data_IF_789745563662
#
_entry.id   IF_789745563662
#
_cell.length_a   1.000
_cell.length_b   1.000
_cell.length_c   1.000
_cell.angle_alpha   90.00
_cell.angle_beta   90.00
_cell.angle_gamma   90.00
#
_symmetry.space_group_name_H-M   'P 1'
#
loop_
_entity.id
_entity.type
_entity.pdbx_description
1 polymer ?
#
# COMPACT_ATOMS: atom_id res chain seq x y z
N UNK A 1 -8.02 5.04 23.66
CA UNK A 1 -8.80 4.28 23.03
C UNK A 1 -7.73 3.20 22.45
N UNK A 2 -7.71 1.41 22.61
CA UNK A 2 -7.23 0.75 22.27
C UNK A 2 -7.33 0.41 20.84
N UNK A 3 -6.74 -0.11 19.56
CA UNK A 3 -7.07 -0.44 18.27
C UNK A 3 -6.08 -2.16 18.57
N UNK A 4 -7.08 -3.11 17.89
CA UNK A 4 -6.68 -4.32 17.31
C UNK A 4 -5.73 -4.18 16.50
N UNK A 5 -4.80 -5.00 16.39
CA UNK A 5 -3.24 -4.58 15.87
C UNK A 5 -3.75 -5.83 14.84
N UNK A 6 -4.77 -6.87 14.93
CA UNK A 6 -4.38 -7.93 13.71
C UNK A 6 -6.25 -6.83 12.75
N UNK A 7 -6.56 -6.59 13.31
CA UNK A 7 -8.27 -5.81 12.51
C UNK A 7 -7.56 -4.79 11.84
N UNK A 8 -6.70 -3.99 12.29
CA UNK A 8 -5.88 -2.60 11.79
C UNK A 8 -4.84 -3.01 10.56
N UNK A 9 -4.08 -4.31 10.74
CA UNK A 9 -3.24 -4.74 9.51
C UNK A 9 -3.98 -5.76 8.64
N UNK A 10 -5.13 -5.98 8.64
CA UNK A 10 -5.90 -6.87 7.80
C UNK A 10 -6.87 -5.09 7.18
N UNK A 11 -7.38 -4.35 7.63
CA UNK A 11 -7.84 -3.35 6.89
C UNK A 11 -6.73 -2.44 6.05
N UNK A 12 -5.29 -2.44 6.63
CA UNK A 12 -4.15 -1.38 5.66
C UNK A 12 -3.88 -2.67 4.70
N UNK A 13 -4.10 -3.79 5.17
CA UNK A 13 -3.47 -4.49 3.78
C UNK A 13 -4.68 -5.08 3.34
N UNK A 14 -6.00 -5.05 2.98
CA UNK A 14 -7.28 -4.96 2.37
C UNK A 14 -6.71 -4.09 1.18
N UNK A 15 -6.56 -2.45 2.16
CA UNK A 15 -7.06 -1.09 1.02
C UNK A 15 -5.55 -1.49 0.16
N UNK A 16 -4.27 -2.00 0.25
CA UNK A 16 -3.08 -1.66 0.24
C UNK A 16 -3.51 -2.67 -1.20
N UNK A 17 -4.02 -4.07 -0.64
CA UNK A 17 -4.05 -4.44 -1.83
C UNK A 17 -5.12 -4.86 -2.98
N UNK A 18 -5.99 -3.79 -2.95
CA UNK A 18 -6.69 -3.36 -3.82
C UNK A 18 -6.35 -2.05 -4.71
N UNK A 19 -5.59 -1.03 -3.64
CA UNK A 19 -5.15 -0.13 -4.65
C UNK A 19 -3.87 -1.19 -5.92
N UNK A 20 -3.56 -2.17 -5.27
CA UNK A 20 -2.60 -2.41 -6.17
C UNK A 20 -3.23 -3.49 -7.28
N UNK A 21 -4.15 -3.71 -6.85
CA UNK A 21 -5.52 -4.35 -8.24
C UNK A 21 -5.50 -3.63 -9.32
N UNK A 22 -6.29 -2.15 -8.25
CA UNK A 22 -6.49 -1.00 -9.13
C UNK A 22 -4.97 -0.57 -10.68
N UNK A 23 -3.94 -0.90 -9.71
CA UNK A 23 -2.84 -0.55 -10.34
C UNK A 23 -2.67 -1.64 -11.50
N UNK A 24 -2.56 -2.59 -11.14
CA UNK A 24 -2.82 -3.72 -12.32
C UNK A 24 -3.59 -4.07 -13.37
N UNK A 25 -5.23 -3.19 -13.18
CA UNK A 25 -6.06 -2.92 -14.13
C UNK A 25 -5.95 -1.86 -15.09
N UNK A 26 -4.83 -1.00 -14.46
CA UNK A 26 -4.72 0.35 -15.66
C UNK A 26 -3.56 -0.33 -16.52
N UNK A 27 -2.36 -0.74 -15.81
CA UNK A 27 -1.60 -1.39 -16.64
C UNK A 27 -2.06 -2.30 -17.61
N UNK A 28 -2.87 -3.12 -17.65
CA UNK A 28 -4.11 -4.28 -18.30
C UNK A 28 -4.49 -3.40 -19.54
N UNK A 29 -5.17 -2.05 -19.12
CA UNK A 29 -6.05 -1.39 -20.13
C UNK A 29 -5.10 -0.46 -21.04
N UNK A 30 -3.78 -0.26 -20.76
CA UNK A 30 -2.61 0.80 -21.09
C UNK A 30 -2.52 1.86 -20.98
N UNK A 31 -2.99 2.17 -19.48
CA UNK A 31 -3.03 3.56 -18.99
C UNK A 31 -1.92 3.74 -18.19
N UNK A 32 -1.01 2.76 -17.37
CA UNK A 32 0.04 2.19 -16.80
C UNK A 32 1.12 3.68 -16.84
N UNK A 33 1.45 3.92 -17.67
CA UNK A 33 2.54 4.88 -18.38
C UNK A 33 1.89 5.99 -17.90
N UNK A 34 1.07 6.79 -18.51
CA UNK A 34 0.52 8.21 -18.59
C UNK A 34 0.46 8.14 -16.58
N UNK A 35 -0.01 7.01 -15.69
CA UNK A 35 -0.28 6.87 -14.20
C UNK A 35 0.95 7.09 -13.54
N UNK A 36 1.79 6.62 -14.16
CA UNK A 36 3.74 6.28 -13.47
C UNK A 36 4.20 7.93 -13.74
N UNK A 37 3.71 8.77 -14.96
CA UNK A 37 4.31 9.77 -16.02
C UNK A 37 3.40 10.88 -14.79
N UNK A 38 2.14 10.73 -14.40
CA UNK A 38 1.85 11.50 -13.55
C UNK A 38 2.39 11.70 -11.78
N UNK A 39 2.16 10.50 -11.47
CA UNK A 39 2.62 10.20 -10.36
C UNK A 39 4.01 10.94 -9.48
N UNK A 40 5.23 10.16 -11.26
CA UNK A 40 6.63 10.78 -11.25
C UNK A 40 6.38 12.79 -11.05
N UNK A 41 5.68 13.46 -11.69
CA UNK A 41 5.44 14.86 -11.64
C UNK A 41 5.61 15.58 -10.66
N UNK A 42 4.41 15.09 -9.95
CA UNK A 42 4.48 15.54 -8.53
C UNK A 42 4.94 15.65 -7.70
N UNK A 43 6.24 14.49 -7.71
CA UNK A 43 7.55 13.97 -6.86
C UNK A 43 9.00 15.11 -7.47
N UNK A 44 8.77 15.72 -8.58
CA UNK A 44 9.86 16.41 -8.92
C UNK A 44 10.99 15.27 -9.45
N UNK A 45 10.33 13.78 -10.32
CA UNK A 45 11.44 12.71 -10.55
C UNK A 45 11.32 12.60 -12.14
N UNK A 46 12.61 12.81 -12.51
CA UNK A 46 12.74 12.61 -13.75
C UNK A 46 13.46 11.46 -14.40
N UNK A 47 13.19 9.99 -14.78
CA UNK A 47 13.52 8.89 -14.68
C UNK A 47 12.78 8.17 -16.09
N UNK A 48 13.91 7.61 -16.76
CA UNK A 48 13.49 7.14 -18.06
C UNK A 48 12.91 5.43 -17.69
N UNK A 49 11.60 5.35 -17.06
CA UNK A 49 11.05 4.05 -16.84
C UNK A 49 9.86 3.92 -17.59
N UNK A 50 9.95 2.48 -18.28
CA UNK A 50 8.65 2.25 -19.15
C UNK A 50 7.41 1.16 -18.31
N UNK A 51 6.96 1.55 -18.18
CA UNK A 51 5.63 0.16 -17.49
C UNK A 51 5.36 -1.08 -19.10
N UNK A 52 5.62 -1.96 -18.77
CA UNK A 52 5.34 -3.17 -19.80
C UNK A 52 4.37 -4.02 -19.25
N UNK A 53 4.03 -4.76 -19.77
CA UNK A 53 2.88 -5.35 -19.55
C UNK A 53 2.76 -6.69 -18.59
N UNK A 54 2.39 -6.86 -17.65
CA UNK A 54 2.07 -7.34 -16.34
C UNK A 54 2.12 -9.05 -16.93
N UNK A 55 2.65 -9.87 -16.71
CA UNK A 55 2.14 -11.62 -16.89
C UNK A 55 1.34 -11.91 -15.54
N UNK A 56 0.58 -12.50 -16.01
CA UNK A 56 -0.59 -13.03 -14.61
C UNK A 56 0.14 -13.38 -13.32
N UNK A 57 1.55 -14.03 -13.36
CA UNK A 57 2.25 -14.35 -11.84
C UNK A 57 2.86 -13.22 -11.20
N UNK A 58 3.21 -12.26 -12.38
CA UNK A 58 3.79 -10.97 -11.00
C UNK A 58 2.59 -10.22 -10.94
N UNK A 59 1.52 -10.20 -11.89
CA UNK A 59 0.45 -9.56 -10.97
C UNK A 59 -0.34 -9.76 -9.61
N UNK A 60 -0.24 -11.44 -9.95
CA UNK A 60 -0.66 -11.55 -8.17
C UNK A 60 0.54 -11.56 -7.22
N UNK A 61 1.73 -12.14 -7.55
CA UNK A 61 2.55 -11.36 -6.65
C UNK A 61 2.65 -10.24 -6.08
N UNK A 62 2.41 -8.85 -7.18
CA UNK A 62 2.42 -7.90 -6.40
C UNK A 62 1.35 -7.54 -5.65
N UNK A 63 -0.16 -8.02 -6.09
CA UNK A 63 -1.16 -7.72 -5.25
C UNK A 63 -0.62 -8.67 -3.61
N UNK A 64 -0.38 -9.77 -3.47
CA UNK A 64 0.26 -10.26 -2.40
C UNK A 64 1.23 -9.77 -1.44
N UNK A 65 1.88 -9.41 -2.50
CA UNK A 65 3.41 -8.54 -1.30
C UNK A 65 2.43 -7.29 -1.29
N UNK A 66 1.65 -6.44 -1.74
CA UNK A 66 0.94 -5.00 -1.29
C UNK A 66 0.07 -5.41 0.00
N UNK A 67 -0.75 -6.56 -0.22
CA UNK A 67 -1.02 -7.32 1.22
C UNK A 67 0.11 -7.09 2.44
N UNK A 68 0.85 -7.89 2.10
CA UNK A 68 1.85 -7.93 3.85
C UNK A 68 2.11 -6.78 3.62
N UNK A 69 2.83 -5.92 2.73
CA UNK A 69 3.64 -4.40 3.26
C UNK A 69 2.14 -3.40 3.69
N UNK A 70 1.08 -3.90 3.88
CA UNK A 70 -0.23 -3.07 4.15
C UNK A 70 -0.46 -3.37 5.69
N UNK A 71 -0.26 -4.88 5.49
CA UNK A 71 -1.00 -5.57 6.96
C UNK A 71 0.30 -5.38 8.27
N UNK A 72 1.60 -5.17 7.82
CA UNK A 72 2.75 -4.85 8.78
C UNK A 72 2.54 -3.45 8.91
N UNK A 73 2.54 -2.60 7.97
CA UNK A 73 2.36 -1.02 8.25
C UNK A 73 1.41 -0.78 9.57
N UNK A 74 0.02 -1.76 9.22
CA UNK A 74 -1.37 -1.46 10.11
C UNK A 74 -1.09 -2.04 10.99
N UNK A 75 -0.66 -3.18 11.41
CA UNK A 75 -0.02 -3.50 12.85
C UNK A 75 1.07 -2.99 13.43
N UNK A 76 1.84 -2.55 12.87
CA UNK A 76 2.99 -1.83 13.44
C UNK A 76 2.44 -0.54 14.15
N UNK A 77 1.81 0.15 13.05
CA UNK A 77 0.97 1.29 13.52
C UNK A 77 0.15 1.26 14.87
N UNK A 78 -0.68 0.32 14.56
CA UNK A 78 -1.40 -0.19 15.78
C UNK A 78 -0.92 -0.17 17.22
N UNK A 79 0.15 -1.50 17.22
CA UNK A 79 0.99 -1.69 17.82
C UNK A 79 1.72 0.17 19.00
N UNK A 80 2.10 0.54 17.75
CA UNK A 80 3.14 2.20 18.73
C UNK A 80 2.23 3.08 18.94
N UNK A 81 0.55 3.00 18.53
CA UNK A 81 -0.32 3.79 18.85
C UNK A 81 -0.68 3.20 20.47
N UNK A 82 -0.92 1.98 20.47
CA UNK A 82 -1.27 1.64 21.93
C UNK A 82 -0.47 1.34 22.84
N UNK A 83 1.00 1.71 22.34
CA UNK A 83 2.55 2.25 23.02
C UNK A 83 2.01 3.16 23.96
N UNK A 84 1.80 4.25 22.80
CA UNK A 84 2.11 5.82 23.02
C UNK A 84 0.56 6.40 23.71
N UNK A 85 -0.09 5.69 23.15
CA UNK A 85 -1.25 6.28 24.24
C UNK A 85 -1.72 5.41 25.60
N UNK A 86 -0.78 4.59 26.19
CA UNK A 86 -0.74 4.25 27.26
C UNK A 86 -0.01 5.01 28.69
N UNK A 87 0.43 6.71 27.83
CA UNK A 87 1.16 7.44 29.05
C UNK A 87 0.01 8.30 28.69
N UNK A 88 -0.82 8.71 29.50
CA UNK A 88 -1.55 9.45 30.21
C UNK A 88 -2.34 9.38 31.52
N UNK A 89 -2.02 8.57 32.71
CA UNK A 89 -2.63 9.30 33.63
C UNK A 89 -2.01 10.74 34.24
N UNK A 90 -2.46 11.73 33.41
CA UNK A 90 -2.69 12.99 34.16
C UNK A 90 -2.85 12.40 35.56
N UNK A 91 -2.24 12.60 36.62
CA UNK A 91 -2.35 12.90 38.25
C UNK A 91 -3.63 13.39 38.53
#
# INVERSE_FOLDING_TARGET
MQLNKNQAGLTLGLISALGHLLWVIAVAIGIGQALLDWTLSYHFISVAKTVVSSSLGLAIVGIISAFICGYIVGWVFAFIWNKVGKKNPVM
#
